data_IF_898953899032
#
_entry.id   IF_898953899032
#
_cell.length_a   1.000
_cell.length_b   1.000
_cell.length_c   1.000
_cell.angle_alpha   90.00
_cell.angle_beta   90.00
_cell.angle_gamma   90.00
#
_symmetry.space_group_name_H-M   'P 1'
#
loop_
_entity.id
_entity.type
_entity.pdbx_description
1 polymer ?
#
# COMPACT_ATOMS: atom_id res chain seq x y z
N UNK A 1 -2.33 9.23 13.32
CA UNK A 1 -1.25 8.40 13.25
C UNK A 1 -1.51 7.39 11.90
N UNK A 2 -1.06 7.33 10.84
CA UNK A 2 -1.77 6.33 9.45
C UNK A 2 -0.72 5.23 9.23
N UNK A 3 -1.29 4.65 8.65
CA UNK A 3 -1.24 3.34 7.77
C UNK A 3 -1.63 2.99 6.92
N UNK A 4 -0.91 2.21 5.90
CA UNK A 4 -0.79 2.19 4.47
C UNK A 4 -1.15 0.76 4.18
N UNK A 5 -2.79 0.49 4.02
CA UNK A 5 -3.11 -1.19 3.59
C UNK A 5 -2.53 -0.72 1.89
N UNK A 6 -2.40 -2.51 1.48
CA UNK A 6 -2.11 -2.80 0.09
C UNK A 6 -2.77 -3.35 -0.25
N UNK A 7 -3.45 -3.46 -1.48
CA UNK A 7 -4.31 -4.53 -2.28
C UNK A 7 -3.70 -5.10 -3.41
N UNK A 8 -3.30 -6.18 -3.76
CA UNK A 8 -2.73 -6.89 -5.20
C UNK A 8 -3.77 -7.46 -5.86
N UNK A 9 -4.15 -7.76 -6.71
CA UNK A 9 -5.02 -8.44 -7.89
C UNK A 9 -4.57 -8.91 -8.68
N UNK A 10 -4.57 -9.96 -9.37
CA UNK A 10 -4.14 -10.80 -10.17
C UNK A 10 -5.46 -10.62 -11.24
N UNK A 11 -5.43 -9.55 -11.97
CA UNK A 11 -6.28 -9.76 -13.11
C UNK A 11 -6.82 -10.84 -13.91
N UNK A 12 -6.04 -11.52 -14.29
CA UNK A 12 -6.15 -12.73 -15.05
C UNK A 12 -6.61 -14.18 -14.42
N UNK A 13 -6.33 -14.27 -13.44
CA UNK A 13 -6.96 -15.63 -12.29
C UNK A 13 -7.25 -15.34 -11.25
N UNK A 14 -8.09 -13.62 -11.45
CA UNK A 14 -8.83 -13.26 -10.60
C UNK A 14 -8.43 -13.43 -8.64
N UNK A 15 -7.20 -13.30 -8.43
CA UNK A 15 -6.60 -13.82 -7.06
C UNK A 15 -6.56 -12.37 -6.72
N UNK A 16 -6.26 -12.54 -5.36
CA UNK A 16 -6.72 -11.30 -4.64
C UNK A 16 -5.68 -11.54 -3.59
N UNK A 17 -4.85 -9.93 -3.33
CA UNK A 17 -4.45 -10.16 -1.26
C UNK A 17 -4.06 -8.92 -0.41
N UNK A 18 -4.07 -9.23 0.33
CA UNK A 18 -4.94 -7.47 1.29
C UNK A 18 -3.61 -7.63 2.34
N UNK A 19 -2.87 -6.72 2.86
CA UNK A 19 -1.99 -6.88 3.81
C UNK A 19 -1.94 -5.26 4.23
N UNK A 20 -0.84 -5.43 5.44
CA UNK A 20 -0.62 -3.30 5.50
C UNK A 20 0.98 -3.53 5.30
N UNK A 21 1.64 -2.49 5.02
CA UNK A 21 3.03 -1.97 4.39
C UNK A 21 3.45 -2.38 6.09
N UNK A 22 4.27 -3.27 6.09
CA UNK A 22 4.99 -3.28 6.74
C UNK A 22 6.17 -2.36 7.42
N UNK A 23 7.12 -2.86 8.19
CA UNK A 23 7.81 -1.52 8.92
C UNK A 23 9.39 -1.83 7.98
N UNK A 24 9.68 -2.91 7.83
CA UNK A 24 10.63 -3.20 6.72
C UNK A 24 10.74 -3.74 5.44
N UNK A 25 9.57 -3.54 5.02
CA UNK A 25 8.90 -4.91 3.88
C UNK A 25 9.35 -6.27 3.45
N UNK A 26 9.48 -6.89 4.63
CA UNK A 26 9.96 -8.11 4.93
C UNK A 26 8.61 -8.89 5.09
N UNK A 27 8.26 -9.51 3.90
CA UNK A 27 7.42 -11.00 4.18
C UNK A 27 8.03 -11.54 5.20
N UNK A 28 8.15 -11.29 6.64
CA UNK A 28 8.12 -12.33 7.77
C UNK A 28 7.01 -12.85 7.46
N UNK A 29 7.28 -14.59 7.14
CA UNK A 29 6.40 -15.05 7.29
C UNK A 29 6.38 -15.58 8.91
N UNK A 30 6.51 -14.59 9.55
CA UNK A 30 6.80 -14.66 10.85
C UNK A 30 5.39 -13.84 11.59
N UNK A 31 4.87 -13.94 12.85
CA UNK A 31 3.33 -13.46 13.53
C UNK A 31 3.53 -12.11 13.60
N UNK A 32 4.68 -11.69 13.68
CA UNK A 32 5.29 -10.22 14.38
C UNK A 32 5.06 -9.60 13.40
N UNK A 33 4.51 -9.62 12.57
CA UNK A 33 4.07 -8.58 11.46
C UNK A 33 4.07 -6.96 11.55
N UNK A 34 4.65 -6.33 12.21
CA UNK A 34 4.13 -4.58 12.77
C UNK A 34 4.05 -3.83 11.44
N UNK A 35 3.04 -3.29 11.36
CA UNK A 35 2.66 -2.21 10.51
C UNK A 35 3.62 -1.24 10.37
N UNK A 36 3.82 -0.86 9.70
CA UNK A 36 4.41 0.53 9.66
C UNK A 36 3.57 1.91 9.74
N UNK A 37 3.70 2.69 10.71
CA UNK A 37 2.85 3.81 11.11
C UNK A 37 3.55 5.13 10.69
N UNK A 38 2.75 5.81 10.52
CA UNK A 38 3.50 7.14 9.96
C UNK A 38 2.87 8.00 11.00
N UNK A 39 3.38 8.99 11.19
CA UNK A 39 2.95 10.01 12.22
C UNK A 39 2.02 11.18 11.67
N UNK A 40 2.24 11.79 10.04
CA UNK A 40 1.39 12.69 9.46
C UNK A 40 1.25 11.74 8.29
N UNK A 41 0.06 12.57 7.61
CA UNK A 41 -0.59 11.87 5.84
C UNK A 41 0.43 12.18 5.18
N UNK A 42 1.46 13.14 5.40
CA UNK A 42 2.50 13.44 4.23
C UNK A 42 3.47 12.85 4.03
N UNK A 43 3.94 12.23 5.34
CA UNK A 43 4.37 11.12 5.72
C UNK A 43 4.20 10.30 4.57
N UNK A 44 2.95 9.57 4.97
CA UNK A 44 2.87 8.37 4.29
C UNK A 44 2.91 8.81 2.57
N UNK A 45 2.19 9.44 2.62
CA UNK A 45 2.55 9.85 0.88
C UNK A 45 2.97 9.96 0.16
N UNK A 46 4.46 10.58 0.56
CA UNK A 46 6.11 10.83 0.16
C UNK A 46 6.57 9.11 0.50
N UNK A 47 6.09 8.38 1.41
CA UNK A 47 6.74 7.01 1.35
C UNK A 47 6.25 6.43 -0.16
N UNK A 48 4.97 6.43 -0.77
CA UNK A 48 3.86 5.91 -1.39
C UNK A 48 4.70 6.42 -2.73
N UNK A 49 5.15 7.74 -2.59
CA UNK A 49 5.84 8.61 -3.73
C UNK A 49 6.92 7.88 -4.32
N UNK A 50 7.89 7.64 -3.39
CA UNK A 50 9.15 7.41 -2.94
C UNK A 50 9.80 5.53 -3.91
N UNK A 51 7.95 4.92 -3.76
CA UNK A 51 7.88 3.88 -4.54
C UNK A 51 7.21 3.93 -5.87
N UNK A 52 7.25 4.44 -6.24
CA UNK A 52 6.30 4.88 -7.47
C UNK A 52 4.87 4.38 -7.62
N UNK A 53 3.92 4.80 -6.53
CA UNK A 53 2.53 5.12 -6.57
C UNK A 53 2.30 6.45 -7.01
N UNK A 54 1.17 6.38 -7.24
CA UNK A 54 0.36 7.67 -8.05
C UNK A 54 -0.88 7.93 -7.76
N UNK A 55 -1.35 8.58 -7.29
CA UNK A 55 -2.53 9.39 -6.63
C UNK A 55 -3.39 8.74 -7.90
N UNK A 56 -4.58 8.28 -7.47
CA UNK A 56 -5.93 7.77 -7.76
C UNK A 56 -7.30 8.38 -7.64
N UNK A 57 -7.06 8.91 -6.16
CA UNK A 57 -8.43 9.43 -5.68
C UNK A 57 -8.69 10.63 -5.51
N UNK A 58 -9.77 11.19 -5.51
CA UNK A 58 -9.88 12.70 -5.15
C UNK A 58 -9.71 13.28 -3.60
N UNK A 59 -9.34 12.51 -2.69
CA UNK A 59 -8.93 13.46 -1.22
C UNK A 59 -7.83 12.45 -1.02
N UNK A 60 -6.56 11.73 -1.99
CA UNK A 60 -5.61 11.77 -1.68
C UNK A 60 -5.24 10.83 -0.93
N UNK A 61 -6.01 9.31 -0.98
CA UNK A 61 -5.88 8.56 -0.21
C UNK A 61 -5.78 7.00 -0.60
N UNK A 62 -6.30 6.85 -1.65
CA UNK A 62 -6.14 5.99 -2.55
C UNK A 62 -4.89 6.12 -3.75
N UNK A 63 -3.58 5.33 -4.07
CA UNK A 63 -2.80 5.01 -4.26
C UNK A 63 -2.73 3.92 -5.71
N UNK A 64 -2.08 3.86 -6.92
CA UNK A 64 -1.94 3.09 -7.68
C UNK A 64 -0.43 2.74 -8.12
N UNK A 65 -0.26 1.57 -8.11
CA UNK A 65 1.10 1.11 -8.95
C UNK A 65 1.06 0.26 -10.16
N UNK A 66 1.23 0.62 -11.46
CA UNK A 66 0.94 -0.39 -12.12
C UNK A 66 2.60 -0.84 -13.13
N UNK A 67 3.12 -1.86 -12.84
CA UNK A 67 3.96 -2.49 -13.54
C UNK A 67 3.67 -3.33 -14.82
N UNK A 68 4.52 -1.92 -15.91
CA UNK A 68 4.25 -2.07 -17.39
C UNK A 68 4.76 -3.66 -17.75
N UNK A 69 5.72 -3.69 -17.10
CA UNK A 69 5.46 -5.74 -17.52
C UNK A 69 5.11 -6.61 -16.57
N UNK A 70 3.88 -6.48 -16.22
CA UNK A 70 3.19 -7.30 -15.48
C UNK A 70 1.78 -6.70 -15.38
N UNK A 71 1.04 -6.27 -16.73
CA UNK A 71 -0.08 -5.52 -16.73
C UNK A 71 -1.40 -5.95 -16.22
N UNK A 72 -1.44 -7.46 -16.08
CA UNK A 72 -2.34 -8.38 -15.14
C UNK A 72 -2.17 -8.12 -13.73
N UNK A 73 -1.08 -7.49 -13.37
CA UNK A 73 -0.90 -7.57 -12.02
C UNK A 73 -1.41 -5.63 -11.34
N UNK A 74 -2.06 -5.80 -10.92
CA UNK A 74 -3.00 -4.34 -9.74
C UNK A 74 -2.84 -4.11 -8.84
N UNK A 75 -1.94 -3.01 -8.56
CA UNK A 75 -1.40 -2.84 -6.69
C UNK A 75 -1.85 -1.40 -6.19
N UNK A 76 -3.17 -1.41 -5.13
CA UNK A 76 -3.85 -0.25 -5.13
C UNK A 76 -3.27 0.31 -3.25
N UNK A 77 -2.81 0.89 -3.07
CA UNK A 77 -2.54 1.18 -1.30
C UNK A 77 -3.56 2.73 -0.98
N UNK A 78 -3.74 2.22 -0.04
CA UNK A 78 -4.76 3.30 0.77
C UNK A 78 -4.08 3.36 2.22
N UNK A 79 -4.12 4.82 2.43
CA UNK A 79 -3.96 5.59 3.56
C UNK A 79 -5.19 5.22 4.79
N UNK A 80 -4.56 4.61 6.05
CA UNK A 80 -6.05 4.69 6.85
C UNK A 80 -5.44 5.70 8.45
N UNK A 81 -6.02 7.23 8.46
CA UNK A 81 -5.94 7.43 9.50
C UNK A 81 -6.04 6.39 10.59
N UNK A 82 -5.47 6.38 11.89
CA UNK A 82 -6.03 5.33 13.05
C UNK A 82 -5.50 6.02 14.28
N UNK A 83 -5.84 5.65 15.71
CA UNK A 83 -5.42 6.39 17.03
C UNK A 83 -6.20 7.37 16.84
N UNK A 84 -7.00 7.79 17.19
CA UNK A 84 -7.89 8.59 17.52
C UNK A 84 -8.04 8.75 19.45
#
# INVERSE_FOLDING_TARGET
MYIISIHVKNTETGNEDFSLIGRDFLPTGHQDYIARVFETKEEAIDYLKSISYIASGVHGNDWVYQNEKLPEIESRCRIWKVGE
#
